data_IF_496747367673
#
_entry.id   IF_496747367673
#
_cell.length_a   1.000
_cell.length_b   1.000
_cell.length_c   1.000
_cell.angle_alpha   90.00
_cell.angle_beta   90.00
_cell.angle_gamma   90.00
#
_symmetry.space_group_name_H-M   'P 1'
#
loop_
_entity.id
_entity.type
_entity.pdbx_description
1 polymer ?
#
# COMPACT_ATOMS: atom_id res chain seq x y z
N UNK A 1 19.23 -23.88 -50.96
CA UNK A 1 20.16 -24.17 -49.78
C UNK A 1 19.79 -23.28 -48.54
N UNK A 2 19.53 -23.39 -47.27
CA UNK A 2 19.03 -23.09 -46.35
C UNK A 2 18.21 -22.00 -45.48
N UNK A 3 16.94 -22.38 -46.07
CA UNK A 3 16.21 -21.17 -45.12
C UNK A 3 16.51 -21.25 -43.79
N UNK A 4 17.20 -19.80 -43.45
CA UNK A 4 17.97 -19.49 -41.84
C UNK A 4 16.54 -18.79 -41.58
N UNK A 5 15.76 -19.29 -40.63
CA UNK A 5 14.56 -18.07 -40.25
C UNK A 5 15.15 -17.68 -38.66
N UNK A 6 15.67 -17.05 -38.59
CA UNK A 6 16.41 -16.45 -37.16
C UNK A 6 15.14 -16.28 -36.43
N UNK A 7 14.45 -16.59 -35.65
CA UNK A 7 13.45 -16.86 -34.34
C UNK A 7 14.42 -15.81 -33.28
N UNK A 8 14.02 -14.35 -33.96
CA UNK A 8 14.30 -13.59 -32.58
C UNK A 8 13.35 -13.68 -30.98
N UNK A 9 14.03 -14.44 -30.24
CA UNK A 9 13.07 -14.30 -28.73
C UNK A 9 13.27 -13.04 -28.15
N UNK A 10 11.83 -11.90 -28.56
CA UNK A 10 11.94 -11.05 -27.61
C UNK A 10 11.40 -11.34 -25.91
N UNK A 11 12.31 -11.58 -25.11
CA UNK A 11 12.41 -11.77 -24.04
C UNK A 11 11.69 -10.04 -22.92
N UNK A 12 10.29 -10.32 -23.24
CA UNK A 12 9.48 -9.67 -22.18
C UNK A 12 9.77 -9.27 -20.67
N UNK A 13 10.47 -8.07 -20.87
CA UNK A 13 11.07 -7.99 -18.74
C UNK A 13 9.43 -7.55 -18.34
N UNK A 14 9.13 -8.54 -17.56
CA UNK A 14 7.76 -8.12 -16.83
C UNK A 14 8.27 -7.39 -15.71
N UNK A 15 8.27 -5.97 -15.97
CA UNK A 15 8.19 -5.41 -14.34
C UNK A 15 7.20 -6.12 -13.36
N UNK A 16 7.80 -7.20 -12.15
CA UNK A 16 6.81 -7.01 -11.31
C UNK A 16 6.38 -5.88 -10.19
N UNK A 17 5.27 -5.47 -10.48
CA UNK A 17 5.08 -4.23 -9.42
C UNK A 17 5.04 -4.80 -8.32
N UNK A 18 5.98 -4.33 -7.02
CA UNK A 18 6.49 -5.09 -5.71
C UNK A 18 5.04 -4.10 -5.39
N UNK A 19 4.30 -4.94 -4.26
CA UNK A 19 3.34 -4.31 -3.21
C UNK A 19 4.33 -3.76 -2.32
N UNK A 20 3.84 -2.59 -1.91
CA UNK A 20 4.40 -1.72 -0.56
C UNK A 20 4.27 -2.84 0.73
N UNK A 21 5.46 -3.18 1.05
CA UNK A 21 5.86 -3.58 2.37
C UNK A 21 5.79 -2.71 3.45
N UNK A 22 5.04 -3.30 4.46
CA UNK A 22 5.48 -2.22 5.71
C UNK A 22 5.84 -3.32 6.87
N UNK A 23 5.41 -4.22 7.11
CA UNK A 23 6.47 -5.55 7.98
C UNK A 23 6.05 -6.56 7.82
N UNK A 24 7.31 -7.16 8.77
CA UNK A 24 7.19 -9.27 8.58
C UNK A 24 7.16 -9.15 9.74
N UNK A 25 6.43 -8.68 11.17
CA UNK A 25 5.82 -8.59 11.92
C UNK A 25 4.42 -9.50 12.36
N UNK A 26 4.66 -10.72 13.16
CA UNK A 26 3.18 -11.43 13.53
C UNK A 26 1.94 -10.39 13.52
N UNK A 27 1.14 -11.07 12.97
CA UNK A 27 0.02 -10.02 13.09
C UNK A 27 -0.75 -10.08 14.98
N UNK A 28 -0.10 -10.65 15.73
CA UNK A 28 -0.11 -10.79 17.49
C UNK A 28 0.16 -9.36 17.64
N UNK A 29 1.49 -9.16 16.93
CA UNK A 29 2.13 -7.56 17.61
C UNK A 29 1.55 -6.31 16.96
N UNK A 30 0.04 -6.51 15.72
CA UNK A 30 -0.52 -5.28 15.57
C UNK A 30 -1.14 -4.81 16.19
N UNK A 31 -1.39 -3.40 16.26
CA UNK A 31 -2.13 -2.38 16.31
C UNK A 31 -4.10 -3.22 16.16
N UNK A 32 -4.75 -2.47 17.19
CA UNK A 32 -5.85 -2.64 16.77
C UNK A 32 -6.53 -2.30 15.50
N UNK A 33 -6.92 -2.60 15.13
CA UNK A 33 -7.86 -1.81 13.53
C UNK A 33 -8.56 -0.44 13.80
N UNK A 34 -9.89 -1.13 14.59
CA UNK A 34 -10.47 0.09 14.90
C UNK A 34 -10.20 0.70 15.78
N UNK A 35 -9.13 0.56 16.64
CA UNK A 35 -8.31 1.66 17.41
C UNK A 35 -7.54 2.64 16.30
N UNK A 36 -6.96 1.99 15.58
CA UNK A 36 -5.73 2.86 14.82
C UNK A 36 -6.70 3.75 13.52
N UNK A 37 -7.46 3.36 13.37
CA UNK A 37 -8.57 4.31 12.66
C UNK A 37 -9.51 5.40 13.44
N UNK A 38 -9.78 5.23 14.64
CA UNK A 38 -10.59 6.23 15.56
C UNK A 38 -9.04 7.40 15.77
N UNK A 39 -7.98 6.94 15.67
CA UNK A 39 -7.28 7.37 16.48
C UNK A 39 -6.69 7.87 15.34
N UNK A 40 -6.60 8.05 13.69
CA UNK A 40 -6.43 9.05 12.48
C UNK A 40 -7.72 9.78 12.73
N UNK A 41 -8.76 9.21 12.65
CA UNK A 41 -9.94 10.23 12.78
C UNK A 41 -9.67 11.44 13.70
N UNK A 42 -9.63 11.20 14.85
CA UNK A 42 -8.84 12.42 15.83
C UNK A 42 -8.12 13.17 15.80
N UNK A 43 -7.00 12.75 14.16
CA UNK A 43 -6.51 13.74 14.05
C UNK A 43 -7.06 14.34 12.85
N UNK A 44 -7.95 14.49 12.58
CA UNK A 44 -8.86 14.98 11.40
C UNK A 44 -9.06 14.49 10.23
N UNK A 45 -8.32 13.47 10.00
CA UNK A 45 -8.73 12.56 8.81
C UNK A 45 -9.96 11.68 8.82
N UNK A 46 -10.47 11.78 7.40
CA UNK A 46 -11.85 11.59 7.13
C UNK A 46 -11.73 9.87 6.20
N UNK A 47 -12.12 8.81 7.00
CA UNK A 47 -11.20 7.59 6.52
C UNK A 47 -12.47 6.79 5.70
N UNK A 48 -12.85 6.49 4.22
CA UNK A 48 -13.42 6.26 3.70
C UNK A 48 -13.11 4.77 3.13
N UNK A 49 -12.15 4.17 3.18
CA UNK A 49 -11.94 2.58 3.23
C UNK A 49 -10.32 2.62 4.17
N UNK A 50 -10.61 1.15 4.41
CA UNK A 50 -9.67 0.89 5.61
C UNK A 50 -8.87 -0.75 4.47
N UNK A 51 -7.77 -1.04 4.39
CA UNK A 51 -7.08 -2.75 4.09
C UNK A 51 -5.92 -2.68 4.78
N UNK A 52 -6.42 -4.51 4.58
CA UNK A 52 -4.73 -4.76 5.29
C UNK A 52 -4.65 -5.05 3.80
N UNK A 53 -3.39 -4.65 3.54
CA UNK A 53 -2.88 -5.43 1.95
C UNK A 53 -1.95 -6.70 2.41
N UNK A 54 -1.13 -7.12 1.16
CA UNK A 54 -0.51 -7.90 0.64
C UNK A 54 1.17 -7.84 1.41
N UNK A 55 1.26 -6.91 1.90
CA UNK A 55 2.64 -5.99 2.31
C UNK A 55 1.85 -5.89 3.75
N UNK A 56 1.16 -6.58 3.98
CA UNK A 56 1.20 -6.01 5.67
C UNK A 56 0.89 -4.68 5.75
N UNK A 57 0.42 -3.81 5.39
CA UNK A 57 -0.15 -2.49 5.31
C UNK A 57 -1.22 -2.59 6.25
N UNK A 58 -1.50 -1.33 7.07
CA UNK A 58 -2.62 -0.77 6.99
C UNK A 58 -3.13 0.24 6.19
N UNK A 59 -3.70 -0.34 5.18
CA UNK A 59 -4.11 1.02 4.25
C UNK A 59 -4.85 1.55 4.76
N UNK A 60 -5.64 3.41 4.32
CA UNK A 60 -6.54 4.01 4.20
C UNK A 60 -5.95 4.88 2.83
N UNK A 61 -7.70 4.90 2.57
CA UNK A 61 -8.33 5.89 2.07
C UNK A 61 -9.13 6.35 2.29
N UNK A 62 -8.67 8.09 2.02
CA UNK A 62 -9.82 9.18 2.84
C UNK A 62 -9.58 10.76 2.41
N UNK A 63 -9.50 11.49 3.00
CA UNK A 63 -9.69 13.11 3.10
C UNK A 63 -8.82 12.96 4.54
N UNK A 64 -7.72 13.64 4.29
CA UNK A 64 -6.97 14.55 5.32
C UNK A 64 -6.92 15.55 6.10
N UNK A 65 -6.85 15.97 7.03
CA UNK A 65 -6.93 17.28 7.69
C UNK A 65 -7.24 18.81 7.00
N UNK A 66 -6.85 18.55 5.80
CA UNK A 66 -6.75 20.11 5.16
C UNK A 66 -7.72 19.43 3.67
N UNK A 67 -8.60 18.32 3.83
CA UNK A 67 -9.62 17.67 2.77
C UNK A 67 -8.85 17.68 1.60
N UNK A 68 -7.76 17.28 1.55
CA UNK A 68 -7.16 16.80 0.45
C UNK A 68 -7.56 14.69 0.40
N UNK A 69 -7.85 14.40 -1.14
CA UNK A 69 -7.96 12.76 -1.11
C UNK A 69 -6.27 12.17 -0.92
N UNK A 70 -6.24 11.32 0.38
CA UNK A 70 -5.02 10.80 0.02
C UNK A 70 -5.34 8.57 0.36
N UNK A 71 -4.04 8.50 -0.22
CA UNK A 71 -3.74 6.58 -0.05
C UNK A 71 -2.43 7.05 0.93
N UNK A 72 -2.72 5.95 2.27
CA UNK A 72 -1.87 6.04 3.01
C UNK A 72 -1.55 4.69 3.70
N UNK A 73 -0.34 3.93 3.30
CA UNK A 73 -0.12 2.88 4.07
C UNK A 73 0.64 2.95 5.51
N UNK A 74 0.28 2.47 6.32
CA UNK A 74 1.13 2.33 7.46
C UNK A 74 1.82 0.92 8.10
N UNK A 75 2.64 1.41 9.02
CA UNK A 75 2.96 -0.09 9.72
C UNK A 75 1.96 -0.39 10.75
N UNK A 76 1.44 -1.29 10.40
CA UNK A 76 0.39 -1.96 12.14
C UNK A 76 1.09 -1.81 12.72
N UNK A 77 2.27 -2.17 13.27
CA UNK A 77 2.76 -2.22 14.66
C UNK A 77 3.54 -0.64 15.06
N UNK A 78 4.03 -0.34 14.39
CA UNK A 78 4.33 1.08 14.66
C UNK A 78 3.02 2.14 14.66
N UNK A 79 1.93 2.47 13.71
CA UNK A 79 1.13 3.05 13.17
C UNK A 79 1.99 4.07 12.22
N UNK A 80 3.10 4.39 11.85
CA UNK A 80 3.76 5.28 10.92
C UNK A 80 3.60 5.27 9.38
N UNK A 81 3.32 6.10 9.10
CA UNK A 81 3.24 6.21 7.37
C UNK A 81 4.48 5.63 6.82
N UNK A 82 4.12 4.52 6.12
CA UNK A 82 5.53 4.17 5.54
C UNK A 82 5.08 4.79 3.99
N UNK A 83 3.82 4.78 3.20
CA UNK A 83 4.20 4.96 2.15
C UNK A 83 2.66 6.25 1.87
N UNK A 84 2.73 7.83 1.33
CA UNK A 84 1.30 8.45 1.24
C UNK A 84 1.47 8.83 0.14
N UNK A 85 0.08 9.36 -1.03
CA UNK A 85 0.09 9.44 -2.27
C UNK A 85 -1.07 10.25 -1.78
N UNK A 86 -1.23 11.46 -2.57
CA UNK A 86 -2.31 12.48 -2.61
C UNK A 86 -2.83 12.28 -4.43
N UNK A 87 -4.00 12.69 -4.14
CA UNK A 87 -5.14 12.02 -5.43
C UNK A 87 -5.87 13.58 -5.62
N UNK A 88 -5.99 14.08 -6.91
CA UNK A 88 -6.70 15.27 -7.43
C UNK A 88 -8.27 14.48 -7.54
#
# INVERSE_FOLDING_TARGET
MRTLIALMLLIGSSTAFAATQCTTADKSTWQDQEKFQAQLKEQGYKINKFKVTKGNCYEIYGLDKDGRKVEIYHDPVSGKAVKSEYHD
#
